data_IF_941975491690
#
_entry.id   IF_941975491690
#
_cell.length_a   1.000
_cell.length_b   1.000
_cell.length_c   1.000
_cell.angle_alpha   90.00
_cell.angle_beta   90.00
_cell.angle_gamma   90.00
#
_symmetry.space_group_name_H-M   'P 1'
#
loop_
_entity.id
_entity.type
_entity.pdbx_description
1 polymer ?
#
# COMPACT_ATOMS: atom_id res chain seq x y z
N UNK A 1 -5.29 -8.09 -14.15
CA UNK A 1 -6.13 -7.46 -13.56
C UNK A 1 -4.96 -6.59 -12.49
N UNK A 2 -5.03 -5.33 -11.83
CA UNK A 2 -4.05 -4.71 -11.21
C UNK A 2 -3.98 -4.82 -9.67
N UNK A 3 -3.07 -4.50 -8.94
CA UNK A 3 -3.14 -4.50 -7.39
C UNK A 3 -2.99 -3.67 -7.16
N UNK A 4 -3.69 -2.72 -6.14
CA UNK A 4 -3.26 -1.03 -5.42
C UNK A 4 -2.68 -1.84 -4.49
N UNK A 5 -1.70 -0.75 -4.17
CA UNK A 5 -1.21 -0.89 -3.07
C UNK A 5 -1.26 0.94 -1.94
N UNK A 6 -1.61 0.63 -1.05
CA UNK A 6 -2.02 2.02 0.08
C UNK A 6 -1.65 1.74 1.16
N UNK A 7 -0.35 3.06 1.45
CA UNK A 7 0.38 3.33 2.14
C UNK A 7 -0.22 4.36 3.48
N UNK A 8 -1.28 3.94 4.21
CA UNK A 8 -2.33 4.62 5.09
C UNK A 8 -1.38 5.44 6.12
N UNK A 9 -1.00 6.90 6.05
CA UNK A 9 -0.18 7.94 7.11
C UNK A 9 -1.72 8.73 7.46
N UNK A 10 -0.97 9.39 8.56
CA UNK A 10 -2.01 10.03 9.63
C UNK A 10 -2.27 11.61 8.73
N UNK A 11 -1.23 12.30 8.04
CA UNK A 11 -1.53 13.45 6.90
C UNK A 11 -1.38 13.24 5.54
N UNK A 12 -1.05 12.16 5.11
CA UNK A 12 -0.84 11.90 3.58
C UNK A 12 -1.02 10.23 3.44
N UNK A 13 -1.40 10.01 1.91
CA UNK A 13 -1.75 8.28 1.63
C UNK A 13 -0.78 7.87 0.61
N UNK A 14 -0.21 7.65 0.89
CA UNK A 14 0.84 7.08 -0.70
C UNK A 14 -0.15 5.72 -1.49
N UNK A 15 0.16 6.18 -2.18
CA UNK A 15 -0.49 4.69 -4.04
C UNK A 15 0.41 4.58 -4.64
N UNK A 16 0.42 3.56 -4.93
CA UNK A 16 1.04 2.40 -5.75
C UNK A 16 0.51 1.82 -6.61
N UNK A 17 0.52 0.89 -7.91
CA UNK A 17 0.02 -0.02 -8.59
C UNK A 17 0.95 -0.66 -9.35
N UNK A 18 0.01 -1.80 -9.68
CA UNK A 18 1.45 -3.13 -10.60
C UNK A 18 0.51 -2.60 -11.96
N UNK A 19 1.53 -3.41 -12.56
CA UNK A 19 0.97 -3.57 -14.52
C UNK A 19 0.02 -4.50 -14.29
N UNK A 20 -0.87 -4.56 -15.61
CA UNK A 20 -1.65 -5.71 -15.99
C UNK A 20 -1.48 -6.71 -15.72
N UNK A 21 0.21 -7.24 -15.91
CA UNK A 21 0.80 -8.51 -15.65
C UNK A 21 1.46 -8.64 -13.80
N UNK A 22 1.21 -8.08 -13.31
CA UNK A 22 1.56 -8.16 -11.73
C UNK A 22 2.59 -8.11 -11.78
N UNK A 23 4.05 -7.90 -12.71
CA UNK A 23 4.97 -8.14 -12.76
C UNK A 23 6.18 -6.78 -12.60
N UNK A 24 5.66 -5.25 -12.74
CA UNK A 24 5.98 -4.10 -12.15
C UNK A 24 5.26 -3.44 -11.36
N UNK A 25 5.69 -2.44 -10.00
CA UNK A 25 5.23 -1.90 -9.61
C UNK A 25 5.71 -0.06 -9.45
N UNK A 26 4.75 0.58 -9.53
CA UNK A 26 5.21 2.21 -9.47
C UNK A 26 4.23 2.89 -8.48
N UNK A 27 5.20 3.78 -8.14
CA UNK A 27 4.14 4.54 -7.56
C UNK A 27 3.08 5.94 -8.06
N UNK A 28 1.92 5.54 -7.81
CA UNK A 28 0.87 6.20 -8.62
C UNK A 28 0.74 7.81 -8.01
N UNK A 29 0.28 8.06 -7.06
CA UNK A 29 0.62 9.27 -6.27
C UNK A 29 0.10 9.60 -4.70
N UNK A 30 0.89 10.39 -4.39
CA UNK A 30 0.22 11.21 -2.66
C UNK A 30 -0.58 11.58 -2.67
N UNK A 31 -1.73 11.36 -1.62
CA UNK A 31 -2.85 12.45 -1.63
C UNK A 31 -2.73 13.30 -0.23
N UNK A 32 -3.24 14.19 -0.29
CA UNK A 32 -3.49 14.91 0.96
C UNK A 32 -4.55 14.58 1.58
N UNK A 33 -4.82 14.20 2.82
CA UNK A 33 -6.15 13.55 3.96
C UNK A 33 -6.78 14.36 4.45
N UNK A 34 -5.76 15.82 4.89
CA UNK A 34 -7.16 16.57 5.27
C UNK A 34 -8.09 16.38 6.26
N UNK A 35 -7.64 15.35 6.79
CA UNK A 35 -8.02 15.19 8.04
C UNK A 35 -9.63 14.06 8.31
N UNK A 36 -9.75 13.60 6.59
CA UNK A 36 -11.39 12.91 5.99
C UNK A 36 -10.49 12.12 5.21
N UNK A 37 -11.30 10.87 5.57
CA UNK A 37 -10.74 9.27 4.22
C UNK A 37 -12.01 9.67 3.18
N UNK A 38 -12.72 10.69 3.40
CA UNK A 38 -13.70 10.90 2.08
C UNK A 38 -12.99 11.12 0.53
N UNK A 39 -11.44 12.34 1.00
CA UNK A 39 -10.87 12.72 -0.15
C UNK A 39 -10.01 11.58 -0.62
N UNK A 40 -9.49 10.67 0.02
CA UNK A 40 -8.94 9.30 -0.34
C UNK A 40 -10.25 8.16 -1.29
N UNK A 41 -11.26 8.02 -0.60
CA UNK A 41 -12.27 7.29 -1.13
C UNK A 41 -12.95 7.81 -2.73
N UNK A 42 -12.95 9.03 -2.98
CA UNK A 42 -13.21 9.56 -3.78
C UNK A 42 -11.88 9.47 -4.86
N UNK A 43 -11.26 9.67 -4.46
CA UNK A 43 -9.78 9.55 -5.16
C UNK A 43 -9.68 8.40 -5.64
N UNK A 44 -9.82 7.08 -4.91
CA UNK A 44 -9.54 5.92 -4.93
C UNK A 44 -10.94 5.52 -6.15
N UNK A 45 -12.13 5.99 -5.89
CA UNK A 45 -12.84 6.37 -7.63
C UNK A 45 -12.32 6.21 -8.66
N UNK A 46 -11.98 7.78 -8.53
CA UNK A 46 -11.19 7.83 -9.87
C UNK A 46 -9.81 7.31 -10.76
N UNK A 47 -9.36 6.14 -9.84
CA UNK A 47 -8.61 5.64 -9.95
C UNK A 47 -8.70 4.53 -10.77
N UNK A 48 -9.81 4.07 -9.75
CA UNK A 48 -10.68 2.33 -10.18
C UNK A 48 -11.93 2.62 -12.11
N UNK A 49 -11.56 3.90 -12.32
CA UNK A 49 -12.29 4.09 -12.98
C UNK A 49 -11.59 4.35 -14.24
N UNK A 50 -10.25 4.27 -14.15
CA UNK A 50 -9.20 4.56 -15.02
C UNK A 50 -8.20 3.16 -15.28
N UNK A 51 -8.26 2.06 -14.07
CA UNK A 51 -7.27 1.01 -13.89
C UNK A 51 -8.14 -0.14 -13.66
N UNK A 52 -8.12 -1.21 -14.48
CA UNK A 52 -8.95 -2.23 -13.65
C UNK A 52 -8.00 -3.16 -12.57
N UNK A 53 -8.70 -2.19 -11.40
CA UNK A 53 -8.44 -3.29 -9.82
C UNK A 53 -9.32 -3.80 -9.27
N UNK A 54 -8.51 -5.67 -9.06
CA UNK A 54 -9.53 -5.95 -8.55
C UNK A 54 -8.41 -6.27 -6.63
N UNK A 55 -7.66 -6.20 -6.42
CA UNK A 55 -6.78 -6.09 -5.47
C UNK A 55 -6.44 -4.82 -4.65
N UNK A 56 -6.73 -5.01 -3.26
CA UNK A 56 -6.03 -3.61 -2.41
C UNK A 56 -5.25 -4.30 -1.50
N UNK A 57 -3.99 -3.73 -1.22
CA UNK A 57 -2.93 -4.44 -0.09
C UNK A 57 -2.35 -2.76 0.71
N UNK A 58 -3.01 -3.16 2.12
CA UNK A 58 -3.08 -1.83 2.78
C UNK A 58 -1.36 -2.05 3.88
N UNK A 59 -0.86 -1.28 4.03
CA UNK A 59 0.66 -2.15 4.59
C UNK A 59 -0.51 -1.31 6.36
N UNK A 60 -0.04 -2.42 7.34
CA UNK A 60 -0.14 -2.29 8.47
C UNK A 60 0.94 -2.07 9.71
N UNK A 61 0.99 -1.10 10.40
CA UNK A 61 2.06 -0.16 10.91
C UNK A 61 1.86 -1.07 12.41
N UNK A 62 2.54 -1.99 12.47
CA UNK A 62 2.29 -2.56 13.99
C UNK A 62 3.83 -2.23 14.69
N UNK A 63 3.48 -2.30 16.19
CA UNK A 63 4.93 -2.26 17.08
C UNK A 63 5.90 -2.97 16.55
N UNK A 64 6.81 -2.79 17.09
CA UNK A 64 8.40 -4.11 16.64
C UNK A 64 7.76 -5.17 17.41
N UNK A 65 7.04 -5.30 18.38
CA UNK A 65 6.54 -6.83 18.76
C UNK A 65 5.64 -7.61 18.14
N UNK A 66 5.08 -6.67 17.45
CA UNK A 66 3.66 -7.23 16.20
C UNK A 66 2.64 -7.06 17.10
N UNK A 67 2.49 -6.65 18.25
CA UNK A 67 1.11 -5.83 18.33
C UNK A 67 0.72 -4.62 17.90
N UNK A 68 -0.84 -4.34 18.16
CA UNK A 68 -1.30 -3.16 17.40
C UNK A 68 -1.27 -1.97 17.98
N UNK A 69 -0.47 -1.20 17.50
CA UNK A 69 0.03 -0.20 17.66
C UNK A 69 -1.32 1.18 17.02
N UNK A 70 -1.64 2.47 17.84
CA UNK A 70 -2.94 3.48 17.92
C UNK A 70 -3.09 3.90 16.08
N UNK A 71 -1.68 3.51 15.53
CA UNK A 71 -1.61 3.85 13.81
C UNK A 71 -2.24 2.27 13.20
N UNK A 72 -2.12 1.50 14.00
CA UNK A 72 -2.68 0.35 13.44
C UNK A 72 -4.16 0.43 13.78
N UNK A 73 -4.71 0.45 14.91
CA UNK A 73 -6.44 0.64 15.08
C UNK A 73 -6.98 1.24 13.96
N UNK A 74 -6.20 3.03 13.54
CA UNK A 74 -6.86 3.51 12.75
C UNK A 74 -6.54 3.13 11.10
N UNK A 75 -5.37 2.42 11.04
CA UNK A 75 -5.49 1.53 9.48
C UNK A 75 -6.68 0.17 9.71
N UNK A 76 -6.77 -0.44 10.70
CA UNK A 76 -7.81 -1.26 10.74
C UNK A 76 -9.28 -0.98 10.05
N UNK A 77 -9.63 0.43 10.91
CA UNK A 77 -10.94 0.99 10.42
C UNK A 77 -10.89 1.42 9.24
N UNK A 78 -9.88 2.46 8.52
CA UNK A 78 -9.94 2.23 7.30
C UNK A 78 -9.67 1.12 6.43
N UNK A 79 -8.94 -0.11 6.45
CA UNK A 79 -9.59 -1.33 5.81
C UNK A 79 -10.86 -1.59 5.82
N UNK A 80 -11.52 -1.42 7.18
CA UNK A 80 -13.01 -2.02 7.04
C UNK A 80 -14.30 -1.25 6.40
N UNK A 81 -13.85 0.10 6.61
CA UNK A 81 -14.20 1.40 5.23
C UNK A 81 -14.32 0.51 3.59
N UNK A 82 -13.18 0.31 3.09
CA UNK A 82 -12.73 -0.07 2.19
C UNK A 82 -13.25 -1.27 1.81
N UNK A 83 -13.48 -2.43 2.58
CA UNK A 83 -13.99 -3.64 2.53
C UNK A 83 -15.66 -3.96 2.51
N UNK A 84 -16.21 -2.48 2.75
CA UNK A 84 -17.59 -2.15 2.93
C UNK A 84 -18.01 -1.60 1.77
N UNK A 85 -17.17 -0.47 1.13
CA UNK A 85 -17.45 0.12 -0.49
C UNK A 85 -16.72 -0.78 -1.70
N UNK A 86 -15.61 -1.44 -1.56
CA UNK A 86 -15.55 -2.27 -2.79
C UNK A 86 -15.64 -4.03 -2.21
N UNK A 87 -16.90 -4.13 -1.71
CA UNK A 87 -17.26 -5.09 -1.39
C UNK A 87 -16.69 -6.84 -2.52
N UNK A 88 -16.65 -5.99 -3.63
CA UNK A 88 -16.39 -7.02 -4.73
C UNK A 88 -14.86 -7.54 -5.03
N UNK A 89 -13.82 -6.73 -4.38
CA UNK A 89 -12.50 -6.46 -4.14
C UNK A 89 -11.70 -7.68 -3.26
N UNK A 90 -10.52 -7.86 -3.60
CA UNK A 90 -9.72 -8.92 -2.71
C UNK A 90 -9.38 -7.51 -1.74
N UNK A 91 -9.28 -7.25 -0.12
CA UNK A 91 -8.58 -6.68 0.45
C UNK A 91 -7.65 -7.08 1.54
N UNK A 92 -6.25 -6.99 1.12
CA UNK A 92 -5.47 -7.65 2.45
C UNK A 92 -4.86 -6.51 3.21
N UNK A 93 -3.82 -6.62 4.23
CA UNK A 93 -3.05 -6.07 4.80
C UNK A 93 -2.12 -6.56 4.70
N UNK A 94 -0.20 -6.06 4.83
CA UNK A 94 0.78 -6.33 5.10
C UNK A 94 1.48 -5.56 5.98
N UNK A 95 2.31 -6.18 6.80
CA UNK A 95 3.21 -5.97 8.10
C UNK A 95 4.09 -5.06 7.42
N UNK A 96 3.96 -3.76 7.88
CA UNK A 96 4.77 -2.32 6.90
C UNK A 96 6.39 -2.79 8.18
N UNK A 97 6.62 -3.59 8.89
CA UNK A 97 8.02 -3.82 9.34
C UNK A 97 8.31 -4.14 8.46
N UNK A 98 7.89 -4.73 7.54
CA UNK A 98 9.12 -5.58 6.63
C UNK A 98 9.72 -4.60 5.20
N UNK A 99 8.65 -3.29 5.12
CA UNK A 99 9.38 -2.33 4.09
C UNK A 99 9.71 -0.79 4.55
N UNK A 100 9.60 -0.20 5.21
CA UNK A 100 9.57 1.09 5.45
C UNK A 100 11.18 1.26 5.49
N UNK A 101 12.39 0.37 6.48
CA UNK A 101 13.35 0.40 6.38
C UNK A 101 14.14 0.60 5.45
N UNK A 102 13.58 -0.31 4.36
CA UNK A 102 14.07 -0.31 2.67
C UNK A 102 13.93 1.25 2.26
N UNK A 103 12.46 1.51 2.23
CA UNK A 103 11.97 3.04 1.62
C UNK A 103 13.21 4.13 2.16
N UNK A 104 12.89 4.04 3.35
CA UNK A 104 14.13 5.23 4.03
C UNK A 104 15.56 5.37 3.57
N UNK A 105 16.31 3.68 3.27
CA UNK A 105 17.46 3.36 2.61
C UNK A 105 17.45 4.31 1.12
N UNK A 106 16.44 3.81 0.60
CA UNK A 106 16.12 4.52 -0.79
C UNK A 106 16.28 5.77 -1.06
N UNK A 107 15.67 6.49 0.09
CA UNK A 107 15.57 7.83 -0.13
C UNK A 107 16.80 8.66 0.39
N UNK A 108 17.43 7.89 1.61
CA UNK A 108 18.80 8.50 1.18
C UNK A 108 19.87 8.21 0.69
N UNK A 109 19.78 7.40 -0.07
CA UNK A 109 20.75 6.77 -1.30
C UNK A 109 20.35 8.12 -2.36
N UNK A 110 19.32 8.57 -2.19
CA UNK A 110 18.52 9.51 -3.90
C UNK A 110 18.63 10.99 -3.39
N UNK A 111 19.24 11.13 -2.27
CA UNK A 111 19.57 13.03 -1.42
C UNK A 111 18.40 14.03 -1.85
N UNK A 112 17.35 13.46 -1.73
CA UNK A 112 16.73 14.04 -2.32
C UNK A 112 15.92 15.72 -0.77
N UNK A 113 15.00 16.73 -1.73
CA UNK A 113 14.82 17.74 -0.60
C UNK A 113 13.71 17.07 0.59
N UNK A 114 14.16 18.17 1.83
CA UNK A 114 13.08 17.71 2.94
C UNK A 114 11.80 17.57 3.02
N UNK A 115 10.82 18.44 1.85
CA UNK A 115 9.31 18.56 1.83
C UNK A 115 9.18 17.60 1.01
N UNK A 116 10.05 17.56 -0.67
CA UNK A 116 9.70 15.97 -1.36
C UNK A 116 9.65 14.96 -0.75
N UNK A 117 10.87 14.90 0.13
CA UNK A 117 11.23 13.43 0.98
C UNK A 117 10.09 13.00 1.50
N UNK A 118 9.05 14.03 2.22
CA UNK A 118 7.66 13.25 3.01
C UNK A 118 6.91 12.68 1.60
N UNK A 119 6.55 13.30 0.79
CA UNK A 119 5.85 12.60 -0.41
C UNK A 119 6.13 11.48 -1.34
N UNK A 120 7.78 11.72 -1.20
CA UNK A 120 8.15 10.47 -2.17
C UNK A 120 8.46 9.47 -1.01
N UNK A 121 8.45 9.40 0.16
CA UNK A 121 8.94 7.97 1.28
C UNK A 121 7.31 7.11 0.89
N UNK A 122 6.34 8.28 1.30
CA UNK A 122 5.14 7.48 1.50
C UNK A 122 4.27 6.86 -0.04
N UNK A 123 4.91 7.46 -0.87
CA UNK A 123 4.63 6.83 -2.38
C UNK A 123 5.91 5.23 -2.74
N UNK A 124 6.77 5.41 -1.92
CA UNK A 124 8.21 4.46 -2.19
C UNK A 124 7.69 3.42 -0.76
N UNK A 125 6.94 3.69 0.14
CA UNK A 125 6.66 2.58 0.88
C UNK A 125 5.03 2.26 0.58
N UNK A 126 4.20 2.70 -0.48
CA UNK A 126 3.09 2.11 -0.60
C UNK A 126 3.81 0.82 -1.62
N UNK A 127 4.83 1.58 -2.89
CA UNK A 127 5.60 0.69 -3.59
C UNK A 127 6.16 -0.44 -2.83
N UNK A 128 6.95 -0.60 -2.02
CA UNK A 128 7.63 -1.58 -1.24
C UNK A 128 6.34 -2.45 -0.56
N UNK A 129 5.37 -2.15 -0.16
CA UNK A 129 4.67 -2.55 0.55
C UNK A 129 3.53 -3.68 -0.98
N UNK A 130 3.23 -3.19 -1.92
CA UNK A 130 3.35 -4.33 -3.19
C UNK A 130 4.10 -4.89 -3.88
N UNK A 131 5.20 -4.57 -4.10
CA UNK A 131 6.54 -5.77 -4.30
C UNK A 131 6.57 -6.67 -2.80
N UNK A 132 6.27 -6.28 -1.99
CA UNK A 132 6.58 -7.74 -1.10
C UNK A 132 5.20 -8.29 -0.89
N UNK A 133 4.14 -7.55 -1.68
CA UNK A 133 2.96 -8.63 -1.23
C UNK A 133 3.12 -9.46 -2.69
N UNK A 134 3.25 -8.81 -3.75
CA UNK A 134 3.37 -9.83 -4.65
C UNK A 134 4.81 -11.13 -5.14
N UNK A 135 5.80 -10.92 -4.31
CA UNK A 135 6.78 -11.74 -4.18
C UNK A 135 6.45 -12.74 -3.08
N UNK A 136 5.39 -12.04 -1.91
CA UNK A 136 5.13 -13.29 -1.52
C UNK A 136 3.86 -14.57 -1.90
N UNK A 137 3.10 -13.54 -2.91
CA UNK A 137 1.95 -14.33 -3.37
C UNK A 137 2.59 -15.70 -4.50
N UNK A 138 4.08 -14.55 -5.27
CA UNK A 138 4.40 -15.52 -6.32
C UNK A 138 5.25 -17.21 -5.79
N UNK A 139 5.74 -16.47 -4.32
CA UNK A 139 6.62 -18.05 -3.35
C UNK A 139 5.45 -18.87 -3.03
N UNK A 140 4.56 -18.53 -2.98
CA UNK A 140 3.25 -18.75 -2.28
C UNK A 140 2.43 -20.33 -3.84
N UNK A 141 2.23 -19.66 -4.70
CA UNK A 141 2.03 -20.29 -5.97
C UNK A 141 3.30 -21.33 -6.42
N UNK A 142 4.47 -21.23 -6.17
CA UNK A 142 5.72 -21.76 -6.40
C UNK A 142 5.58 -22.99 -5.75
N UNK A 143 5.07 -22.44 -4.07
CA UNK A 143 5.52 -23.55 -3.06
C UNK A 143 3.98 -24.76 -3.28
N UNK A 144 2.53 -24.28 -3.46
CA UNK A 144 1.85 -25.19 -3.65
C UNK A 144 2.07 -26.03 -5.49
N UNK A 145 2.40 -25.74 -6.52
CA UNK A 145 3.34 -26.13 -7.09
C UNK A 145 4.18 -27.59 -7.05
N UNK A 146 4.95 -27.57 -6.13
CA UNK A 146 6.09 -28.19 -5.77
C UNK A 146 5.24 -29.28 -4.54
N UNK A 147 4.28 -28.89 -3.60
CA UNK A 147 3.38 -29.71 -3.47
C UNK A 147 3.07 -31.14 -4.11
N UNK A 148 3.06 -30.46 -5.07
CA UNK A 148 2.04 -31.69 -6.00
C UNK A 148 2.80 -32.62 -6.72
#
# INVERSE_FOLDING_TARGET
>A
MRILGIDYGEARVGIAITDQLNITVQGLETIQRNGSDKVILRRLDEIFEKYEVDTIVVGMPLNMNGTMSERAKITEQFVHKLKCKYNKMEIHTIDERLTTVEAHKTMNFLEVNKNKKKNIVDTISAVYILETSVSYTHLRAHETLSDL
#
